data_IF_146076886746
#
_entry.id   IF_146076886746
#
_cell.length_a   1.000
_cell.length_b   1.000
_cell.length_c   1.000
_cell.angle_alpha   90.00
_cell.angle_beta   90.00
_cell.angle_gamma   90.00
#
_symmetry.space_group_name_H-M   'P 1'
#
loop_
_entity.id
_entity.type
_entity.pdbx_description
1 polymer ?
#
# COMPACT_ATOMS: atom_id res chain seq x y z
N UNK A 1 19.15 15.52 6.77
CA UNK A 1 18.44 14.35 6.22
C UNK A 1 17.42 15.01 5.35
N UNK A 2 17.21 14.61 4.64
CA UNK A 2 15.56 14.65 3.42
C UNK A 2 14.78 14.51 4.16
N UNK A 3 13.77 15.40 4.24
CA UNK A 3 12.30 15.43 5.59
C UNK A 3 11.75 14.41 4.83
N UNK A 4 10.72 13.63 5.42
CA UNK A 4 9.74 12.42 5.05
C UNK A 4 8.72 13.49 3.81
N UNK A 5 8.47 12.34 2.60
CA UNK A 5 7.98 13.20 1.43
C UNK A 5 6.09 13.01 1.50
N UNK A 6 5.98 13.89 2.65
CA UNK A 6 4.71 13.67 3.19
C UNK A 6 3.55 13.91 2.04
N UNK A 7 3.38 14.68 1.19
CA UNK A 7 2.29 14.63 0.24
C UNK A 7 2.20 13.02 -0.84
N UNK A 8 3.81 12.17 -1.28
CA UNK A 8 3.71 11.38 -1.34
C UNK A 8 3.23 9.98 -0.71
N UNK A 9 3.60 10.26 0.71
CA UNK A 9 2.67 9.34 2.19
C UNK A 9 1.43 9.45 2.17
N UNK A 10 0.93 10.79 2.04
CA UNK A 10 -0.22 10.44 1.96
C UNK A 10 -1.34 10.25 0.72
N UNK A 11 -0.34 10.63 -0.40
CA UNK A 11 -1.03 9.70 -1.77
C UNK A 11 -0.82 8.13 -1.69
N UNK A 12 -0.17 7.80 -1.24
CA UNK A 12 0.25 6.58 -0.88
C UNK A 12 -0.99 5.61 0.05
N UNK A 13 -1.15 6.60 1.07
CA UNK A 13 -2.20 6.02 2.43
C UNK A 13 -3.73 5.87 1.85
N UNK A 14 -3.98 6.85 0.69
CA UNK A 14 -4.90 7.04 -0.19
C UNK A 14 -5.47 5.74 -0.83
N UNK A 15 -4.27 5.56 -1.22
CA UNK A 15 -4.15 4.10 -2.55
C UNK A 15 -4.22 3.16 -1.75
N UNK A 16 -3.52 2.70 -0.68
CA UNK A 16 -3.79 1.63 0.49
C UNK A 16 -4.92 1.59 0.71
N UNK A 17 -6.02 3.17 1.24
CA UNK A 17 -7.05 2.71 1.65
C UNK A 17 -8.22 2.38 0.55
N UNK A 18 -7.60 2.61 -0.51
CA UNK A 18 -8.79 2.52 -1.98
C UNK A 18 -8.60 0.87 -2.32
N UNK A 19 -7.24 0.21 -2.03
CA UNK A 19 -6.38 -1.31 -2.76
C UNK A 19 -7.61 -2.03 -1.09
N UNK A 20 -7.27 -1.28 -0.28
CA UNK A 20 -8.24 -2.42 0.93
C UNK A 20 -9.42 -2.40 0.93
N UNK A 21 -10.33 -1.30 0.40
CA UNK A 21 -11.87 -1.43 0.44
C UNK A 21 -11.72 -2.57 -1.26
N UNK A 22 -11.07 -2.28 -2.21
CA UNK A 22 -11.12 -3.32 -3.06
C UNK A 22 -10.62 -5.00 -3.11
N UNK A 23 -9.74 -4.91 -1.81
CA UNK A 23 -9.54 -6.05 -1.54
C UNK A 23 -10.75 -6.81 -0.12
N UNK A 24 -11.09 -6.17 0.19
CA UNK A 24 -11.93 -6.28 1.38
C UNK A 24 -13.63 -6.72 0.69
N UNK A 25 -13.78 -6.32 -0.48
CA UNK A 25 -14.91 -7.08 -1.44
C UNK A 25 -14.93 -7.76 -2.30
N UNK A 26 -13.49 -8.75 -2.24
CA UNK A 26 -13.21 -9.66 -3.22
C UNK A 26 -13.97 -11.11 -2.75
N UNK A 27 -13.94 -12.13 -4.07
CA UNK A 27 -14.37 -13.31 -3.30
C UNK A 27 -13.73 -14.44 -3.16
N UNK A 28 -14.34 -15.46 -2.21
CA UNK A 28 -13.11 -16.23 -2.08
C UNK A 28 -12.04 -16.56 -2.96
N UNK A 29 -11.03 -16.85 -3.26
CA UNK A 29 -9.77 -16.82 -3.98
C UNK A 29 -9.10 -15.70 -4.71
N UNK A 30 -10.13 -14.23 -4.95
CA UNK A 30 -9.97 -13.07 -5.00
C UNK A 30 -8.73 -12.74 -5.05
N UNK A 31 -8.12 -12.07 -6.10
CA UNK A 31 -6.80 -11.31 -6.45
C UNK A 31 -6.88 -9.91 -6.42
N UNK A 32 -6.35 -9.34 -5.43
CA UNK A 32 -6.13 -7.61 -5.73
C UNK A 32 -5.41 -7.74 -7.17
N UNK A 33 -6.52 -6.37 -8.08
CA UNK A 33 -5.87 -6.48 -9.28
C UNK A 33 -4.67 -5.18 -8.96
N UNK A 34 -3.51 -5.14 -9.28
CA UNK A 34 -2.54 -4.24 -8.67
C UNK A 34 -3.05 -2.63 -9.47
N UNK A 35 -2.93 -1.80 -9.31
CA UNK A 35 -3.37 -0.29 -9.53
C UNK A 35 -2.19 0.56 -8.77
N UNK A 36 -1.98 1.76 -9.56
CA UNK A 36 -1.41 2.82 -8.99
C UNK A 36 -2.07 4.58 -8.70
N UNK A 37 -1.59 5.10 -7.98
CA UNK A 37 -2.79 6.15 -8.34
C UNK A 37 -1.28 7.49 -8.22
N UNK A 38 -0.99 7.89 -9.70
CA UNK A 38 -0.24 8.97 -9.74
C UNK A 38 -0.75 10.22 -9.78
N UNK A 39 0.31 11.55 -9.38
CA UNK A 39 0.03 12.95 -9.25
C UNK A 39 0.21 13.49 -10.21
N UNK A 40 -0.38 14.43 -11.14
CA UNK A 40 -0.09 15.34 -12.16
C UNK A 40 1.16 16.43 -11.46
N UNK A 41 0.84 17.15 -12.34
CA UNK A 41 1.92 18.48 -12.15
C UNK A 41 1.01 20.18 -11.98
N UNK A 42 -0.32 19.54 -12.42
CA UNK A 42 -1.83 20.26 -11.85
C UNK A 42 -2.21 19.87 -10.84
N UNK A 43 -1.60 18.95 -10.01
CA UNK A 43 -2.49 18.57 -9.27
C UNK A 43 -3.60 17.40 -8.82
N UNK A 44 -4.06 17.18 -10.40
CA UNK A 44 -5.17 16.52 -10.35
C UNK A 44 -4.40 14.65 -9.94
N UNK A 45 -5.08 13.69 -9.72
CA UNK A 45 -4.95 12.53 -8.97
C UNK A 45 -5.34 11.61 -10.20
N UNK A 46 -4.63 10.94 -10.75
CA UNK A 46 -4.77 9.58 -11.82
C UNK A 46 -4.90 8.20 -11.50
N UNK A 47 -5.30 7.10 -10.95
CA UNK A 47 -5.99 6.28 -10.81
C UNK A 47 -5.66 4.88 -11.99
N UNK A 48 -4.82 3.96 -12.22
CA UNK A 48 -4.58 3.55 -13.30
C UNK A 48 -4.16 1.67 -12.77
N UNK A 49 -5.31 0.81 -13.05
CA UNK A 49 -5.29 -0.75 -13.22
C UNK A 49 -4.07 -1.06 -14.24
N UNK A 50 -3.47 -2.17 -13.93
CA UNK A 50 -2.56 -2.93 -14.17
C UNK A 50 -3.51 -4.10 -14.76
N UNK A 51 -3.50 -4.39 -16.38
CA UNK A 51 -4.39 -5.45 -16.85
C UNK A 51 -3.62 -6.75 -17.34
N UNK A 52 -3.97 -7.73 -17.35
CA UNK A 52 -2.82 -8.88 -17.18
C UNK A 52 -4.09 -10.50 -17.62
N UNK A 53 -3.62 -11.11 -18.35
CA UNK A 53 -4.47 -12.69 -18.35
C UNK A 53 -4.14 -13.40 -16.81
N UNK A 54 -3.02 -13.35 -16.33
CA UNK A 54 -3.47 -13.61 -14.73
C UNK A 54 -2.55 -12.46 -13.62
N UNK A 55 -2.40 -13.14 -12.69
CA UNK A 55 -1.85 -12.14 -11.25
C UNK A 55 -0.48 -11.66 -11.71
N UNK A 56 0.01 -12.73 -12.03
CA UNK A 56 1.43 -12.81 -12.49
C UNK A 56 2.06 -11.70 -13.29
N UNK A 57 0.70 -11.68 -14.14
CA UNK A 57 0.96 -10.55 -15.24
C UNK A 57 0.99 -9.39 -15.11
N UNK A 58 0.16 -9.03 -14.19
CA UNK A 58 -0.60 -7.67 -13.47
C UNK A 58 0.42 -7.39 -12.56
N UNK A 59 1.41 -8.21 -11.63
CA UNK A 59 2.16 -8.26 -10.57
C UNK A 59 3.50 -7.28 -12.19
N UNK A 60 3.75 -8.31 -12.28
CA UNK A 60 4.81 -8.07 -13.35
C UNK A 60 4.54 -6.65 -14.31
N UNK A 61 3.43 -6.16 -14.50
CA UNK A 61 3.50 -5.04 -15.49
C UNK A 61 3.33 -3.59 -14.58
N UNK A 62 2.75 -3.51 -13.10
CA UNK A 62 2.75 -3.21 -11.80
C UNK A 62 4.67 -2.96 -11.31
N UNK A 63 5.60 -3.67 -11.70
CA UNK A 63 6.71 -3.64 -11.23
C UNK A 63 7.27 -2.62 -12.45
N UNK A 64 7.09 -3.09 -13.55
CA UNK A 64 7.70 -2.60 -15.01
C UNK A 64 7.42 -0.66 -14.85
N UNK A 65 6.13 -0.83 -14.41
CA UNK A 65 5.11 0.39 -13.90
C UNK A 65 6.27 1.53 -13.32
N UNK A 66 6.59 0.63 -12.13
CA UNK A 66 7.17 1.57 -10.96
C UNK A 66 8.88 1.64 -11.31
N UNK A 67 9.90 0.58 -12.19
CA UNK A 67 10.69 0.93 -12.64
C UNK A 67 10.87 1.98 -14.08
N UNK A 68 10.18 2.51 -14.54
CA UNK A 68 9.89 3.48 -16.04
C UNK A 68 9.03 3.96 -15.89
N UNK A 69 7.57 3.71 -15.98
CA UNK A 69 6.35 4.04 -16.75
C UNK A 69 6.49 5.15 -14.94
N UNK A 70 6.80 5.06 -14.20
CA UNK A 70 6.58 5.84 -13.20
C UNK A 70 7.13 7.15 -12.71
N UNK A 71 8.58 7.68 -14.04
CA UNK A 71 9.43 8.74 -14.16
C UNK A 71 8.79 10.40 -14.70
N UNK A 72 7.41 10.21 -15.16
CA UNK A 72 6.98 10.94 -15.70
C UNK A 72 6.06 11.64 -15.14
N UNK A 73 6.16 11.08 -13.44
CA UNK A 73 4.97 11.51 -12.44
C UNK A 73 5.98 12.20 -11.59
N UNK A 74 5.78 13.51 -10.84
CA UNK A 74 6.12 13.96 -9.78
C UNK A 74 6.19 13.11 -8.82
N UNK A 75 4.74 12.31 -8.21
CA UNK A 75 4.44 11.44 -7.06
C UNK A 75 3.82 10.40 -7.67
N UNK A 76 4.09 9.16 -7.49
CA UNK A 76 3.21 7.80 -7.68
C UNK A 76 3.26 7.02 -6.15
N UNK A 77 1.92 6.28 -6.00
CA UNK A 77 1.90 5.15 -5.09
C UNK A 77 1.75 3.90 -5.86
N UNK A 78 1.90 2.98 -5.48
CA UNK A 78 1.68 1.50 -6.67
C UNK A 78 1.21 0.31 -6.07
N UNK A 79 0.08 -0.07 -6.04
CA UNK A 79 -0.13 -0.68 -4.85
C UNK A 79 -0.34 -2.32 -5.26
N UNK A 80 0.02 -3.42 -4.94
CA UNK A 80 0.22 -4.93 -5.33
C UNK A 80 -0.22 -5.53 -4.37
N UNK A 81 -0.88 -6.58 -4.61
CA UNK A 81 -1.33 -7.98 -3.18
C UNK A 81 0.37 -9.03 -3.53
N UNK A 82 0.96 -9.21 -2.58
CA UNK A 82 1.73 -10.65 -2.37
C UNK A 82 1.17 -11.75 -1.33
N UNK A 83 1.97 -12.26 -1.55
CA UNK A 83 2.14 -13.29 0.16
C UNK A 83 3.31 -13.04 0.74
N UNK A 84 3.52 -13.17 1.81
CA UNK A 84 4.29 -13.19 2.87
C UNK A 84 4.73 -14.33 3.62
N UNK A 85 5.36 -15.00 3.83
CA UNK A 85 5.78 -15.98 4.55
C UNK A 85 6.14 -15.61 5.80
N UNK A 86 5.61 -16.01 6.56
CA UNK A 86 6.12 -15.70 8.14
C UNK A 86 5.91 -17.49 9.27
N UNK A 87 6.36 -17.31 10.31
CA UNK A 87 6.79 -18.61 10.80
C UNK A 87 5.55 -19.59 11.19
N UNK A 88 3.89 -18.64 10.98
CA UNK A 88 2.86 -18.92 11.12
C UNK A 88 2.18 -19.41 9.90
N UNK A 89 2.88 -19.05 8.55
CA UNK A 89 2.16 -19.95 7.63
C UNK A 89 2.49 -18.33 6.26
N UNK A 90 1.95 -18.68 5.23
CA UNK A 90 1.82 -17.49 4.41
C UNK A 90 0.76 -16.30 4.85
N UNK A 91 1.09 -14.79 4.82
CA UNK A 91 -0.30 -14.08 4.89
C UNK A 91 -0.13 -13.10 3.73
N UNK A 92 -1.55 -12.64 3.25
CA UNK A 92 -2.08 -11.48 2.41
C UNK A 92 -1.59 -10.29 2.40
N UNK A 93 -0.40 -9.35 1.90
CA UNK A 93 -0.28 -7.82 1.95
C UNK A 93 -0.33 -7.61 1.01
N UNK A 94 -0.62 -6.19 1.05
CA UNK A 94 -0.54 -5.25 0.02
C UNK A 94 0.89 -4.55 0.33
N UNK A 95 1.62 -4.54 -0.54
CA UNK A 95 2.97 -3.79 -0.97
C UNK A 95 2.24 -2.15 -1.53
N UNK A 96 2.81 -0.96 -1.13
CA UNK A 96 2.44 0.06 -1.69
C UNK A 96 3.91 0.61 -2.04
N UNK A 97 4.76 0.80 -3.07
CA UNK A 97 5.80 1.40 -3.55
C UNK A 97 5.40 3.00 -3.89
N UNK A 98 5.95 3.86 -3.06
CA UNK A 98 6.41 5.33 -3.22
C UNK A 98 7.16 5.52 -4.11
N UNK A 99 6.87 6.08 -5.30
CA UNK A 99 7.95 6.67 -6.37
C UNK A 99 7.75 8.54 -6.06
N UNK A 100 9.00 8.95 -6.38
CA UNK A 100 8.86 9.84 -6.95
C UNK A 100 9.54 10.39 -7.69
N UNK A 101 9.77 11.04 -9.10
CA UNK A 101 10.27 11.08 -10.13
C UNK A 101 11.07 9.98 -11.03
N UNK A 102 10.15 9.19 -10.64
CA UNK A 102 10.74 7.40 -10.76
C UNK A 102 11.63 6.76 -10.02
N UNK A 103 11.87 7.59 -9.09
CA UNK A 103 12.47 6.90 -7.98
C UNK A 103 11.93 6.17 -6.84
N UNK A 104 11.74 4.71 -6.50
CA UNK A 104 11.47 4.50 -5.48
C UNK A 104 12.21 5.22 -4.51
N UNK A 105 11.64 5.74 -3.27
CA UNK A 105 11.85 6.43 -1.74
C UNK A 105 11.73 5.82 -0.88
N UNK A 106 10.18 4.65 -0.57
CA UNK A 106 9.77 4.07 0.12
C UNK A 106 8.72 2.85 -0.21
N UNK A 107 8.94 2.12 0.06
CA UNK A 107 7.90 0.58 0.43
C UNK A 107 7.53 0.78 1.19
N UNK A 108 5.82 0.21 1.79
CA UNK A 108 5.15 -0.30 2.36
C UNK A 108 4.23 -1.16 2.57
N UNK A 109 4.50 -2.16 3.62
CA UNK A 109 4.06 -3.71 3.45
C UNK A 109 2.86 -3.53 4.59
N UNK A 110 1.69 -3.41 4.51
CA UNK A 110 0.67 -3.83 5.12
C UNK A 110 -0.24 -5.40 4.97
N UNK A 111 0.51 -6.28 5.96
CA UNK A 111 -0.27 -7.53 6.26
C UNK A 111 -1.84 -7.31 6.48
N UNK A 112 -2.84 -8.16 5.58
CA UNK A 112 -4.11 -8.13 6.18
C UNK A 112 -4.57 -9.83 5.90
N UNK A 113 -5.81 -9.75 6.56
CA UNK A 113 -6.41 -11.14 6.34
C UNK A 113 -8.07 -11.04 5.25
N UNK A 114 -7.91 -11.91 4.37
CA UNK A 114 -9.06 -11.70 3.20
C UNK A 114 -10.45 -11.62 3.70
N UNK A 115 -11.51 -11.21 2.84
CA UNK A 115 -12.62 -11.15 3.28
C UNK A 115 -13.32 -12.51 3.48
N UNK A 116 -13.23 -13.84 3.24
CA UNK A 116 -14.01 -14.71 3.85
C UNK A 116 -13.56 -15.42 5.07
N UNK A 117 -12.19 -14.81 5.42
CA UNK A 117 -11.83 -15.35 6.83
C UNK A 117 -12.11 -14.16 7.64
N UNK A 118 -12.75 -13.36 7.39
CA UNK A 118 -13.03 -11.61 8.37
C UNK A 118 -12.12 -10.86 7.98
N UNK A 119 -12.24 -9.96 6.87
CA UNK A 119 -11.37 -8.47 6.86
C UNK A 119 -11.01 -8.05 7.74
N UNK A 120 -9.61 -8.02 7.93
CA UNK A 120 -8.52 -7.19 8.65
C UNK A 120 -7.44 -6.94 8.46
N UNK A 121 -6.83 -6.07 9.23
CA UNK A 121 -5.36 -5.41 9.26
C UNK A 121 -5.03 -5.99 10.10
N UNK A 122 -3.22 -6.70 9.67
CA UNK A 122 -2.89 -7.67 10.49
C UNK A 122 -1.51 -7.13 10.71
N UNK A 123 -1.38 -6.29 12.31
CA UNK A 123 -0.65 -5.12 12.87
C UNK A 123 -0.52 -3.85 12.04
N UNK A 124 0.50 -3.36 12.85
CA UNK A 124 1.07 -2.00 11.92
C UNK A 124 2.10 -2.41 10.80
N UNK A 125 1.91 -1.55 9.76
CA UNK A 125 2.80 -1.49 8.37
C UNK A 125 4.14 -1.61 8.87
N UNK A 126 5.02 -2.17 7.77
CA UNK A 126 6.27 -2.75 7.98
C UNK A 126 6.69 -1.21 6.56
N UNK A 127 7.44 -0.03 7.43
CA UNK A 127 8.26 1.31 6.45
C UNK A 127 9.58 0.10 5.71
N UNK A 128 9.95 0.76 4.61
CA UNK A 128 10.86 0.11 4.29
C UNK A 128 12.02 1.54 3.40
N UNK A 129 12.67 1.72 4.25
CA UNK A 129 13.48 2.97 3.03
C UNK A 129 14.71 2.34 2.12
N UNK A 130 15.56 3.04 1.96
CA UNK A 130 16.77 2.55 1.28
C UNK A 130 17.42 1.34 1.70
N UNK A 131 17.76 1.64 3.04
CA UNK A 131 18.57 0.70 4.22
C UNK A 131 17.46 -0.24 4.87
N UNK A 132 16.52 -0.76 4.39
CA UNK A 132 15.41 -1.64 4.87
C UNK A 132 14.71 -0.74 5.82
N UNK A 133 14.01 -1.52 7.04
CA UNK A 133 13.24 -0.66 7.81
C UNK A 133 13.39 0.34 8.00
N UNK A 134 12.69 1.27 8.59
CA UNK A 134 12.45 2.70 8.93
C UNK A 134 12.77 2.26 10.64
N UNK A 135 13.68 3.60 11.35
CA UNK A 135 13.76 2.89 12.99
C UNK A 135 11.91 3.81 13.17
N UNK A 136 12.17 3.18 14.75
CA UNK A 136 10.73 3.14 15.02
C UNK A 136 9.89 5.19 14.50
N UNK A 137 10.54 6.20 15.37
CA UNK A 137 10.10 7.59 14.93
C UNK A 137 9.76 7.58 13.88
N UNK A 138 10.86 7.76 12.62
CA UNK A 138 10.34 8.30 11.11
C UNK A 138 9.59 7.21 11.14
N UNK A 139 9.18 5.25 11.01
CA UNK A 139 8.00 4.76 10.44
C UNK A 139 6.42 5.18 11.34
N UNK A 140 6.80 5.51 12.17
CA UNK A 140 5.66 6.16 13.18
C UNK A 140 5.08 7.37 12.31
N UNK A 141 5.62 8.54 12.34
CA UNK A 141 5.52 10.13 11.00
C UNK A 141 5.34 9.32 9.77
N UNK A 142 5.82 8.65 9.07
CA UNK A 142 5.19 7.93 8.05
C UNK A 142 3.74 7.51 8.25
N UNK A 143 3.54 6.55 8.81
CA UNK A 143 2.53 6.02 9.19
C UNK A 143 1.71 7.10 9.35
N UNK A 144 1.50 7.80 10.32
CA UNK A 144 0.63 9.17 10.61
C UNK A 144 0.73 10.03 9.18
N UNK A 145 1.28 10.16 7.91
CA UNK A 145 1.16 10.83 6.68
C UNK A 145 0.66 9.98 5.92
N UNK A 146 0.36 9.16 5.91
CA UNK A 146 -0.44 7.66 5.31
C UNK A 146 -1.87 7.96 6.06
N UNK A 147 -1.92 7.46 7.06
CA UNK A 147 -3.19 7.86 7.73
C UNK A 147 -4.38 8.73 7.17
N UNK A 148 -3.31 9.95 7.14
CA UNK A 148 -4.11 11.40 6.55
C UNK A 148 -4.75 11.17 5.26
N UNK A 149 -4.02 10.53 4.54
CA UNK A 149 -4.06 10.02 3.18
C UNK A 149 -5.37 9.28 2.81
N UNK A 150 -5.44 8.04 3.75
CA UNK A 150 -6.44 7.17 3.72
C UNK A 150 -7.67 7.68 4.92
N UNK A 151 -7.88 8.66 5.65
CA UNK A 151 -8.75 9.43 5.83
C UNK A 151 -9.75 9.98 4.96
N UNK A 152 -9.05 10.76 3.78
CA UNK A 152 -9.02 11.65 2.56
C UNK A 152 -10.15 10.86 1.58
N UNK A 153 -9.96 9.67 1.37
CA UNK A 153 -10.86 8.77 0.62
C UNK A 153 -12.06 8.71 0.67
N UNK A 154 -12.82 9.67 -0.57
CA UNK A 154 -14.49 9.98 -0.23
C UNK A 154 -15.31 8.56 -0.15
N UNK A 155 -14.80 7.43 -0.97
CA UNK A 155 -15.57 6.26 -0.75
C UNK A 155 -15.55 5.11 0.47
N UNK A 156 -14.51 5.37 1.18
CA UNK A 156 -14.60 4.90 2.37
C UNK A 156 -15.39 4.57 3.14
N UNK A 157 -16.19 6.17 3.52
CA UNK A 157 -16.75 5.82 4.95
C UNK A 157 -16.21 5.78 6.23
N UNK A 158 -17.00 5.13 7.31
CA UNK A 158 -16.28 4.05 8.92
C UNK A 158 -15.52 3.42 8.60
N UNK A 159 -15.19 2.49 7.26
CA UNK A 159 -14.62 0.85 7.00
C UNK A 159 -12.99 1.37 7.54
N UNK A 160 -12.37 2.43 6.96
CA UNK A 160 -10.94 2.44 7.66
C UNK A 160 -11.10 2.41 9.39
N UNK A 161 -11.96 3.21 10.20
CA UNK A 161 -12.06 3.59 11.27
C UNK A 161 -12.44 1.81 11.72
N UNK A 162 -13.30 1.09 11.20
CA UNK A 162 -13.54 -0.32 12.02
C UNK A 162 -12.43 -1.16 11.32
N UNK A 163 -11.27 -1.18 10.26
CA UNK A 163 -10.19 -1.79 10.27
C UNK A 163 -9.29 -1.69 10.89
N UNK A 164 -9.23 -0.76 11.70
CA UNK A 164 -7.88 0.44 12.67
C UNK A 164 -8.38 -0.23 13.83
N UNK A 165 -9.97 -0.59 14.33
CA UNK A 165 -10.72 -0.90 15.74
C UNK A 165 -10.29 -2.33 15.82
N UNK A 166 -10.52 -2.66 14.72
CA UNK A 166 -10.46 -4.76 14.45
C UNK A 166 -8.88 -5.01 14.31
N UNK A 167 -7.60 -3.79 13.73
CA UNK A 167 -6.68 -4.63 13.95
C UNK A 167 -6.39 -5.31 14.85
N UNK A 168 -5.26 -6.50 14.37
CA UNK A 168 -4.47 -7.06 15.37
C UNK A 168 -3.69 -6.56 15.82
N UNK A 169 -2.95 -6.78 17.13
CA UNK A 169 -2.69 -6.03 17.91
C UNK A 169 -0.60 -6.39 17.45
N UNK A 170 -0.74 -7.31 16.75
CA UNK A 170 0.77 -7.84 16.45
C UNK A 170 0.99 -8.40 15.04
N UNK A 171 1.96 -7.22 14.45
CA UNK A 171 2.03 -7.46 12.93
C UNK A 171 3.27 -8.99 12.74
N UNK A 172 2.46 -9.60 11.82
CA UNK A 172 3.63 -10.91 11.47
C UNK A 172 4.42 -10.74 10.39
N UNK A 173 4.76 -9.04 10.55
CA UNK A 173 5.68 -8.89 9.72
C UNK A 173 7.23 -8.43 10.25
N UNK A 174 6.91 -8.07 11.76
CA UNK A 174 8.20 -7.58 12.30
C UNK A 174 8.42 -8.82 13.84
N UNK A 175 9.59 -9.42 13.64
CA UNK A 175 10.08 -10.04 14.26
C UNK A 175 10.19 -9.26 15.49
N UNK A 176 10.22 -9.42 16.37
CA UNK A 176 10.78 -9.26 17.91
C UNK A 176 12.15 -9.94 18.35
#
# INVERSE_FOLDING_TARGET
MAGLPTAALQLAGFLMAHAFWSASDLPPGGHYQPQSLCMRADGNRQLQSFDGATPKEQDDAARAFTSGGAAQWPDCAIARQVKVGTPKGDVDALVIDIVQYGSNVMTVVQAFQPAPQGFRLLGDELMLGDNGPLPPLPAAQAAAAMREGAIDHPGLGNKWEQWEAARDPVSPLVQK
#
